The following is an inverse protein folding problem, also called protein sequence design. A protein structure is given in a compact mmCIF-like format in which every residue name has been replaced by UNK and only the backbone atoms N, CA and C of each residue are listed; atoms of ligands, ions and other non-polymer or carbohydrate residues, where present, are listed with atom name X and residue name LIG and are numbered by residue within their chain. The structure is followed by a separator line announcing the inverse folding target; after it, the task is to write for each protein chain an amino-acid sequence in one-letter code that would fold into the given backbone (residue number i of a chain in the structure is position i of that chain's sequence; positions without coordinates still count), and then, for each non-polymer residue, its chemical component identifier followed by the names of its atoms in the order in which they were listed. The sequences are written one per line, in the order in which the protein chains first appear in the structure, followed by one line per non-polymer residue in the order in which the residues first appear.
data_IF_149304535503
#
_entry.id   IF_149304535503
#
_cell.length_a   1.000
_cell.length_b   1.000
_cell.length_c   1.000
_cell.angle_alpha   90.00
_cell.angle_beta   90.00
_cell.angle_gamma   90.00
#
_symmetry.space_group_name_H-M   'P 1'
#
loop_
_entity.id
_entity.type
_entity.pdbx_description
1 polymer ?
#
# COMPACT_ATOMS: atom_id res chain seq x y z
N UNK A 1 -21.39 -7.19 -24.31
CA UNK A 1 -20.99 -7.79 -23.46
C UNK A 1 -19.74 -7.00 -22.43
N UNK A 2 -20.53 -6.07 -21.20
CA UNK A 2 -19.24 -5.75 -20.41
C UNK A 2 -18.22 -7.09 -20.01
N UNK A 3 -17.28 -6.18 -19.17
CA UNK A 3 -16.25 -6.99 -18.16
C UNK A 3 -17.08 -7.18 -16.80
N UNK A 4 -17.88 -6.72 -16.34
CA UNK A 4 -18.15 -7.28 -15.17
C UNK A 4 -20.14 -7.30 -15.30
N UNK A 5 -20.27 -7.89 -14.64
CA UNK A 5 -21.78 -8.66 -14.34
C UNK A 5 -22.44 -8.28 -12.64
N UNK A 6 -23.27 -7.17 -12.63
CA UNK A 6 -24.12 -6.85 -11.73
C UNK A 6 -24.69 -8.58 -11.40
N UNK A 7 -24.83 -8.51 -9.59
CA UNK A 7 -25.55 -9.36 -8.86
C UNK A 7 -26.47 -8.68 -8.29
N UNK A 8 -28.15 -8.72 -8.42
CA UNK A 8 -28.98 -8.27 -7.42
C UNK A 8 -29.67 -9.14 -6.30
N UNK A 9 -28.87 -10.31 -5.86
CA UNK A 9 -28.69 -11.54 -4.81
C UNK A 9 -27.98 -11.52 -3.90
N UNK A 10 -27.49 -10.45 -3.83
CA UNK A 10 -26.10 -9.98 -3.18
C UNK A 10 -26.45 -9.81 -1.18
N UNK A 11 -26.27 -10.82 -0.19
CA UNK A 11 -26.03 -10.42 0.85
C UNK A 11 -25.87 -9.75 1.57
N UNK A 12 -25.86 -8.70 3.13
CA UNK A 12 -25.38 -7.56 3.48
C UNK A 12 -24.53 -8.32 4.06
N UNK A 13 -23.23 -7.20 3.52
CA UNK A 13 -21.92 -7.03 4.15
C UNK A 13 -22.10 -7.48 5.45
N UNK A 14 -21.23 -8.15 6.21
CA UNK A 14 -20.92 -7.69 7.66
C UNK A 14 -19.17 -7.97 7.88
N UNK A 15 -18.62 -7.21 9.12
CA UNK A 15 -16.91 -7.50 9.06
C UNK A 15 -17.47 -7.00 11.19
N UNK A 16 -16.32 -7.92 11.55
CA UNK A 16 -15.76 -7.92 12.90
C UNK A 16 -14.22 -7.89 13.32
N UNK A 17 -13.71 -7.15 13.93
CA UNK A 17 -12.36 -7.31 13.80
C UNK A 17 -12.14 -7.29 15.56
N UNK A 18 -10.70 -7.95 15.75
CA UNK A 18 -10.09 -7.98 16.70
C UNK A 18 -8.72 -7.39 16.61
N UNK A 19 -8.41 -6.34 17.46
CA UNK A 19 -7.08 -5.93 17.26
C UNK A 19 -6.35 -5.67 18.88
N UNK A 20 -4.87 -6.01 18.80
CA UNK A 20 -4.21 -5.69 20.05
C UNK A 20 -3.17 -5.14 20.00
N UNK A 21 -2.70 -3.72 19.85
CA UNK A 21 -1.56 -2.83 19.65
C UNK A 21 -0.89 -2.25 20.30
N UNK A 22 0.70 -2.41 20.77
CA UNK A 22 1.82 -2.13 21.78
C UNK A 22 1.90 -0.79 21.05
N UNK A 23 2.24 0.41 22.18
CA UNK A 23 3.17 1.60 21.30
C UNK A 23 3.75 1.96 22.54
N UNK A 24 5.24 1.99 22.20
CA UNK A 24 6.18 2.86 22.83
C UNK A 24 6.85 4.03 22.30
N UNK A 25 7.17 5.24 23.36
CA UNK A 25 7.76 6.26 22.60
C UNK A 25 8.50 6.53 23.69
N UNK A 26 9.80 6.93 23.25
CA UNK A 26 11.08 7.64 23.79
C UNK A 26 11.35 9.21 23.09
N UNK A 27 12.00 9.37 23.79
CA UNK A 27 12.68 10.45 23.28
C UNK A 27 13.42 10.55 21.78
N UNK A 28 14.12 9.78 21.61
CA UNK A 28 14.60 9.93 20.41
C UNK A 28 13.69 8.83 19.42
N UNK A 29 13.28 7.92 20.02
CA UNK A 29 12.79 6.53 19.10
C UNK A 29 11.38 6.48 19.51
N UNK A 30 10.26 6.00 18.53
CA UNK A 30 8.95 5.30 18.52
C UNK A 30 9.19 4.08 17.96
N UNK A 31 8.36 3.20 18.58
CA UNK A 31 7.65 1.84 18.20
C UNK A 31 6.65 1.64 18.26
N UNK A 32 5.75 1.28 17.30
CA UNK A 32 4.46 0.69 16.99
C UNK A 32 3.82 0.11 16.62
N UNK A 33 3.53 -1.20 17.04
CA UNK A 33 2.77 -2.35 16.49
C UNK A 33 0.98 -3.06 16.91
N UNK A 34 1.21 -3.35 16.00
CA UNK A 34 -0.38 -3.81 15.87
C UNK A 34 -0.71 -5.71 15.64
N UNK A 35 -1.27 -6.73 16.11
CA UNK A 35 -1.76 -7.56 15.48
C UNK A 35 -3.02 -7.88 15.29
N UNK A 36 -3.62 -8.34 14.38
CA UNK A 36 -5.57 -7.89 14.09
C UNK A 36 -5.93 -9.41 13.82
N UNK A 37 -6.77 -9.31 13.86
CA UNK A 37 -7.54 -10.50 13.12
C UNK A 37 -9.18 -10.12 13.11
N UNK A 38 -9.70 -10.18 11.38
CA UNK A 38 -10.97 -10.01 10.66
C UNK A 38 -11.55 -11.06 10.02
N UNK A 39 -12.89 -10.93 10.91
CA UNK A 39 -13.80 -12.01 9.70
C UNK A 39 -14.69 -10.73 8.94
N UNK A 40 -15.18 -11.21 7.55
CA UNK A 40 -15.53 -10.42 6.81
C UNK A 40 -16.45 -11.55 6.09
N UNK A 41 -17.67 -11.72 6.87
CA UNK A 41 -18.89 -12.51 5.59
C UNK A 41 -20.32 -11.74 4.61
N UNK A 42 -20.04 -12.25 3.69
CA UNK A 42 -20.81 -12.20 2.22
C UNK A 42 -20.12 -10.29 2.15
N UNK A 43 -18.71 -10.09 2.25
CA UNK A 43 -18.00 -9.32 1.22
C UNK A 43 -18.45 -9.56 -0.25
N UNK A 44 -18.69 -8.03 -1.05
CA UNK A 44 -18.55 -8.57 -2.22
C UNK A 44 -17.54 -8.31 -3.02
N UNK A 45 -17.49 -9.47 -3.56
CA UNK A 45 -16.11 -9.38 -4.39
C UNK A 45 -16.89 -9.30 -6.34
N UNK A 46 -15.80 -9.16 -7.29
CA UNK A 46 -15.67 -9.34 -8.46
C UNK A 46 -15.11 -10.93 -8.65
N UNK A 47 -14.98 -11.77 -8.86
CA UNK A 47 -14.97 -12.85 -8.96
C UNK A 47 -14.49 -13.63 -10.38
N UNK A 48 -13.85 -14.27 -10.62
CA UNK A 48 -13.51 -14.80 -12.25
C UNK A 48 -13.45 -16.27 -12.19
N UNK A 49 -14.32 -17.41 -12.88
CA UNK A 49 -14.45 -17.93 -13.02
C UNK A 49 -13.91 -19.48 -14.38
N UNK A 50 -13.26 -18.54 -14.62
CA UNK A 50 -11.89 -18.55 -16.51
C UNK A 50 -12.83 -18.44 -17.13
N UNK A 51 -13.76 -17.96 -17.32
CA UNK A 51 -14.45 -17.70 -18.86
C UNK A 51 -15.54 -16.34 -18.40
N UNK A 52 -15.83 -15.60 -19.66
CA UNK A 52 -16.82 -14.66 -19.57
C UNK A 52 -16.36 -13.43 -18.61
N UNK A 53 -17.57 -12.51 -18.28
CA UNK A 53 -17.54 -11.70 -17.58
C UNK A 53 -17.45 -11.58 -15.90
N UNK A 54 -16.69 -10.98 -15.41
CA UNK A 54 -16.28 -10.92 -13.62
C UNK A 54 -17.81 -10.88 -13.00
N UNK A 55 -18.00 -11.83 -12.30
CA UNK A 55 -19.04 -11.31 -11.20
C UNK A 55 -19.56 -11.20 -10.21
N UNK A 56 -20.29 -9.86 -9.53
CA UNK A 56 -20.60 -9.91 -7.66
C UNK A 56 -20.75 -11.02 -7.57
N UNK A 57 -20.33 -11.49 -6.15
CA UNK A 57 -20.58 -12.04 -5.54
C UNK A 57 -20.69 -12.12 -4.40
N UNK A 58 -20.96 -12.68 -3.29
CA UNK A 58 -20.45 -12.89 -1.81
C UNK A 58 -19.18 -13.65 -1.75
N UNK A 59 -18.37 -13.45 -0.51
CA UNK A 59 -17.22 -13.66 -0.30
C UNK A 59 -16.76 -13.79 1.17
N UNK A 60 -16.34 -15.01 1.75
CA UNK A 60 -16.29 -15.21 3.47
C UNK A 60 -14.39 -14.76 3.16
N UNK A 61 -14.27 -13.60 4.10
CA UNK A 61 -12.78 -13.69 4.25
C UNK A 61 -12.12 -13.49 5.41
N UNK A 62 -11.46 -14.37 6.35
CA UNK A 62 -10.51 -14.02 7.17
C UNK A 62 -9.17 -13.70 6.94
N UNK A 63 -8.85 -12.84 7.81
CA UNK A 63 -7.92 -11.94 7.49
C UNK A 63 -6.59 -11.86 9.18
N UNK A 64 -5.72 -12.60 8.87
CA UNK A 64 -4.82 -12.25 9.65
C UNK A 64 -3.74 -11.35 9.70
N UNK A 65 -3.60 -10.27 10.63
CA UNK A 65 -2.40 -9.06 10.19
C UNK A 65 -1.44 -8.47 11.16
N UNK A 66 -0.33 -8.02 10.80
CA UNK A 66 0.54 -7.75 11.52
C UNK A 66 0.95 -6.38 11.20
N UNK A 67 1.41 -5.38 12.03
CA UNK A 67 1.97 -4.35 11.21
C UNK A 67 2.92 -3.95 12.66
N UNK A 68 4.01 -3.04 12.12
CA UNK A 68 5.29 -2.92 12.54
C UNK A 68 5.31 -1.42 12.21
N UNK A 69 5.43 -0.22 13.16
CA UNK A 69 6.17 1.21 12.79
C UNK A 69 7.24 1.59 13.75
N UNK A 70 8.45 1.91 13.26
CA UNK A 70 9.25 2.61 14.15
C UNK A 70 10.50 4.02 13.17
N UNK A 71 9.92 4.42 14.37
CA UNK A 71 10.71 6.28 14.13
C UNK A 71 12.17 6.12 14.88
N UNK A 72 13.16 6.66 14.41
CA UNK A 72 14.18 7.18 15.38
C UNK A 72 14.67 8.82 14.60
N UNK A 73 14.67 9.42 15.87
CA UNK A 73 15.64 10.55 15.43
C UNK A 73 16.78 11.05 15.64
N UNK A 74 17.65 11.45 14.85
CA UNK A 74 18.88 12.14 15.26
C UNK A 74 19.02 13.28 15.18
N UNK A 75 20.04 14.52 15.06
CA UNK A 75 19.79 15.67 15.65
C UNK A 75 19.32 16.47 13.78
N UNK A 76 19.86 15.82 13.26
CA UNK A 76 19.32 15.92 11.50
C UNK A 76 18.80 14.97 10.58
N UNK A 77 18.54 14.08 10.88
CA UNK A 77 18.31 12.90 10.77
C UNK A 77 17.09 12.39 10.99
N UNK A 78 16.17 12.04 10.76
CA UNK A 78 14.52 11.55 10.74
C UNK A 78 14.61 9.90 9.89
N UNK A 79 14.66 9.00 10.57
CA UNK A 79 14.38 7.22 10.32
C UNK A 79 13.20 6.83 10.57
N UNK A 80 12.43 6.18 9.53
CA UNK A 80 11.14 5.92 9.67
C UNK A 80 11.02 4.13 9.00
N UNK A 81 11.00 3.31 9.64
CA UNK A 81 10.78 1.97 8.97
C UNK A 81 9.32 1.38 9.34
N UNK A 82 8.85 0.67 8.34
CA UNK A 82 7.61 -0.30 8.74
C UNK A 82 7.63 -1.40 7.79
N UNK A 83 6.99 -2.65 8.76
CA UNK A 83 6.72 -3.68 7.60
C UNK A 83 5.44 -4.23 8.43
N UNK A 84 4.54 -4.34 7.18
CA UNK A 84 3.15 -4.73 7.25
C UNK A 84 3.02 -6.63 6.42
N UNK A 85 2.48 -7.32 7.09
CA UNK A 85 2.12 -8.80 7.01
C UNK A 85 0.47 -8.77 7.14
N UNK A 86 0.01 -9.53 5.58
CA UNK A 86 -1.40 -9.82 5.66
C UNK A 86 -1.51 -11.06 4.90
N UNK A 87 -2.61 -11.80 6.06
CA UNK A 87 -2.84 -13.16 5.08
C UNK A 87 -4.49 -13.43 5.47
N UNK A 88 -4.81 -13.74 3.78
CA UNK A 88 -5.90 -13.56 3.87
C UNK A 88 -6.66 -14.98 3.03
N UNK A 89 -7.86 -15.80 4.29
CA UNK A 89 -8.42 -16.97 3.72
C UNK A 89 -9.26 -16.70 3.17
N UNK A 90 -9.55 -17.07 2.30
CA UNK A 90 -10.99 -16.36 1.19
C UNK A 90 -12.29 -17.52 0.90
N UNK A 91 -13.18 -17.64 1.51
CA UNK A 91 -14.50 -18.76 0.85
C UNK A 91 -15.35 -18.06 -0.06
N UNK A 92 -15.15 -18.68 -1.19
CA UNK A 92 -15.98 -18.58 -2.64
C UNK A 92 -17.57 -19.08 -2.73
N UNK A 93 -17.43 -20.37 -1.71
CA UNK A 93 -18.78 -20.86 -1.76
C UNK A 93 -18.94 -21.80 -2.97
N UNK A 94 -17.89 -21.50 -3.99
CA UNK A 94 -17.59 -22.02 -5.34
C UNK A 94 -16.04 -22.55 -6.06
N UNK A 95 -16.23 -23.65 -6.09
CA UNK A 95 -14.85 -24.17 -6.52
C UNK A 95 -14.55 -23.52 -8.00
N UNK A 96 -15.50 -23.19 -8.37
CA UNK A 96 -14.75 -22.92 -9.98
C UNK A 96 -14.73 -21.26 -10.45
N UNK A 97 -14.16 -20.59 -9.01
CA UNK A 97 -13.36 -19.45 -8.84
C UNK A 97 -12.22 -19.72 -9.11
N UNK A 98 -11.34 -18.86 -9.72
CA UNK A 98 -10.03 -18.70 -10.38
C UNK A 98 -9.73 -17.56 -9.65
N UNK A 99 -9.83 -16.64 -9.33
CA UNK A 99 -9.37 -15.23 -9.16
C UNK A 99 -10.85 -14.51 -9.05
N UNK A 100 -10.17 -13.02 -8.23
CA UNK A 100 -10.96 -12.15 -8.09
C UNK A 100 -9.93 -11.09 -7.61
N UNK A 101 -11.01 -9.85 -7.37
CA UNK A 101 -10.15 -8.70 -7.04
C UNK A 101 -10.18 -8.18 -5.61
N UNK A 102 -10.83 -8.11 -4.66
CA UNK A 102 -10.24 -8.24 -3.12
C UNK A 102 -9.62 -8.75 -2.53
N UNK A 103 -9.91 -10.37 -2.72
CA UNK A 103 -9.31 -11.12 -1.61
C UNK A 103 -7.94 -11.91 -2.32
N UNK A 104 -7.72 -11.42 -3.43
CA UNK A 104 -6.71 -12.00 -4.21
C UNK A 104 -5.63 -10.76 -4.44
N UNK A 105 -5.63 -9.45 -4.64
CA UNK A 105 -5.04 -8.16 -4.82
C UNK A 105 -4.94 -7.40 -3.76
N UNK A 106 -3.80 -8.46 -3.10
CA UNK A 106 -3.28 -7.50 -1.97
C UNK A 106 -2.22 -7.63 -1.42
N UNK A 107 -0.84 -6.81 -1.14
CA UNK A 107 0.37 -6.83 -1.07
C UNK A 107 0.40 -7.72 0.85
N UNK A 108 0.73 -9.17 0.14
CA UNK A 108 1.48 -10.00 1.69
C UNK A 108 2.15 -9.73 2.85
N UNK A 109 3.07 -9.30 1.61
CA UNK A 109 4.34 -8.53 2.70
C UNK A 109 4.45 -7.46 1.79
N UNK A 110 4.66 -5.96 3.18
CA UNK A 110 5.41 -4.84 2.69
C UNK A 110 5.91 -4.15 4.03
N UNK A 111 7.22 -3.97 2.85
CA UNK A 111 7.98 -3.17 3.75
C UNK A 111 8.61 -1.68 3.41
N UNK A 112 8.63 -0.70 4.38
CA UNK A 112 9.29 0.48 3.87
C UNK A 112 10.25 1.25 4.43
N UNK A 113 10.84 1.95 4.06
CA UNK A 113 12.54 2.40 5.35
C UNK A 113 12.50 4.12 4.58
N UNK A 114 12.47 5.20 5.10
CA UNK A 114 12.22 6.23 4.36
C UNK A 114 13.18 7.42 5.58
N UNK A 115 13.72 7.95 5.41
CA UNK A 115 14.60 8.87 5.41
C UNK A 115 14.39 10.67 5.28
N UNK A 116 14.52 11.20 6.36
CA UNK A 116 14.53 12.97 6.43
C UNK A 116 15.79 13.48 6.24
N UNK A 117 16.70 14.35 5.82
CA UNK A 117 17.90 14.99 6.30
C UNK A 117 17.82 15.90 6.12
N UNK A 118 17.36 17.07 7.25
CA UNK A 118 17.57 18.74 7.19
C UNK A 118 19.14 19.30 6.93
N UNK A 119 19.57 19.17 6.09
CA UNK A 119 20.65 19.92 5.74
C UNK A 119 20.66 21.07 6.44
N UNK A 120 20.21 21.87 6.77
CA UNK A 120 20.05 23.63 7.35
C UNK A 120 18.42 23.39 7.39
N UNK A 121 18.39 24.85 7.65
CA UNK A 121 16.83 25.17 7.96
C UNK A 121 16.53 25.68 6.71
N UNK A 122 17.29 25.54 5.26
CA UNK A 122 16.34 25.85 4.59
C UNK A 122 16.57 24.29 3.44
N UNK A 123 16.89 23.60 3.61
CA UNK A 123 17.04 22.42 2.69
C UNK A 123 16.72 21.13 3.66
N UNK A 124 15.79 20.49 2.70
CA UNK A 124 15.27 18.83 3.00
C UNK A 124 15.48 18.04 2.12
N UNK A 125 16.07 16.91 2.70
CA UNK A 125 16.05 15.79 1.15
C UNK A 125 15.57 14.77 1.98
N UNK A 126 14.25 13.98 1.41
CA UNK A 126 13.58 13.25 1.51
C UNK A 126 14.08 11.61 0.75
N UNK A 127 14.56 10.41 1.12
CA UNK A 127 14.46 9.47 0.70
C UNK A 127 13.18 8.59 1.07
N UNK A 128 12.66 7.58 0.23
CA UNK A 128 11.52 6.60 0.61
C UNK A 128 12.27 5.82 -0.48
N UNK A 129 11.43 4.47 0.22
CA UNK A 129 11.92 3.38 -0.30
C UNK A 129 10.37 2.48 0.15
N UNK A 130 10.36 1.71 -1.02
CA UNK A 130 8.74 0.66 -0.69
C UNK A 130 9.00 -0.59 -1.77
N UNK A 131 9.30 -2.05 -0.23
CA UNK A 131 8.85 -3.10 -1.14
C UNK A 131 7.81 -3.66 -1.20
N UNK A 132 7.54 -4.70 -1.97
CA UNK A 132 6.27 -5.19 -1.61
C UNK A 132 6.29 -6.19 -2.06
N UNK A 133 5.17 -7.51 -1.62
CA UNK A 133 5.41 -8.45 -2.48
C UNK A 133 3.67 -8.58 -2.38
N UNK A 134 2.95 -9.25 -3.50
CA UNK A 134 1.48 -9.72 -3.51
C UNK A 134 1.27 -10.89 -3.62
N UNK A 135 0.34 -11.33 -3.16
CA UNK A 135 -0.26 -12.42 -2.82
C UNK A 135 -0.20 -12.98 -4.14
N UNK A 136 -0.14 -13.98 -4.42
CA UNK A 136 -0.65 -15.15 -5.70
C UNK A 136 -1.10 -15.12 -6.56
N UNK A 137 -1.59 -14.52 -8.01
CA UNK A 137 -2.72 -14.28 -8.32
C UNK A 137 -3.02 -15.09 -10.00
N UNK A 138 -3.05 -16.04 -9.91
CA UNK A 138 -3.56 -16.79 -11.23
C UNK A 138 -3.74 -15.27 -12.83
N UNK A 139 -4.28 -14.40 -12.60
CA UNK A 139 -4.67 -13.67 -13.29
C UNK A 139 -3.49 -12.28 -13.67
N UNK A 140 -2.39 -12.57 -13.03
CA UNK A 140 -1.04 -11.66 -12.77
C UNK A 140 -0.21 -11.55 -13.70
N UNK A 141 -0.03 -11.18 -14.82
CA UNK A 141 1.21 -11.43 -15.37
C UNK A 141 2.53 -10.42 -15.21
N UNK A 142 3.73 -10.98 -15.39
CA UNK A 142 4.96 -10.92 -14.26
C UNK A 142 5.05 -10.47 -12.93
N UNK A 143 5.80 -10.14 -12.66
CA UNK A 143 6.43 -10.38 -10.84
C UNK A 143 5.40 -10.23 -10.18
N UNK A 144 5.87 -10.90 -8.90
CA UNK A 144 4.89 -10.89 -7.73
C UNK A 144 5.13 -9.76 -6.47
N UNK A 145 6.29 -9.67 -6.81
CA UNK A 145 7.26 -8.68 -5.57
C UNK A 145 8.21 -7.27 -6.87
N UNK A 146 8.04 -6.01 -6.06
CA UNK A 146 8.20 -4.55 -6.27
C UNK A 146 8.85 -3.39 -5.86
N UNK A 147 10.02 -3.44 -6.08
CA UNK A 147 10.91 -2.03 -5.37
C UNK A 147 10.12 -0.87 -5.90
N UNK A 148 10.28 0.12 -4.72
CA UNK A 148 9.94 1.86 -5.37
C UNK A 148 10.79 2.60 -4.46
N UNK A 149 10.89 3.70 -5.31
CA UNK A 149 11.93 4.49 -4.66
C UNK A 149 11.70 6.06 -4.92
N UNK A 150 11.38 7.01 -4.24
CA UNK A 150 11.18 8.12 -4.07
C UNK A 150 12.54 9.04 -3.37
N UNK A 151 12.54 10.46 -3.99
CA UNK A 151 13.93 11.20 -3.97
C UNK A 151 12.73 12.26 -4.06
N UNK A 152 12.77 13.25 -3.38
CA UNK A 152 12.27 14.78 -2.88
C UNK A 152 13.52 15.33 -2.34
N UNK A 153 13.83 16.42 -2.75
CA UNK A 153 14.56 17.85 -2.35
C UNK A 153 13.61 19.13 -2.03
N UNK A 154 13.65 19.49 -1.16
CA UNK A 154 12.76 21.35 -1.14
C UNK A 154 13.82 21.71 -0.65
N UNK A 155 13.56 23.03 -1.06
CA UNK A 155 14.12 24.36 -0.55
C UNK A 155 13.23 25.45 -0.10
N UNK A 156 13.69 25.81 1.33
CA UNK A 156 12.87 27.03 1.79
C UNK A 156 13.85 28.08 1.70
N UNK A 157 13.65 29.05 0.47
CA UNK A 157 14.17 30.51 0.51
C UNK A 157 14.04 31.57 1.78
N UNK A 158 15.06 31.51 2.99
CA UNK A 158 14.73 32.60 3.73
C UNK A 158 14.27 33.82 3.67
N UNK A 159 14.35 34.64 1.87
CA UNK A 159 14.10 35.94 1.41
C UNK A 159 12.28 35.53 1.16
N UNK A 160 11.54 34.95 1.39
CA UNK A 160 10.34 34.90 0.92
C UNK A 160 10.10 33.64 1.84
N UNK A 161 9.24 34.03 3.06
CA UNK A 161 8.49 33.64 3.98
C UNK A 161 7.68 32.39 3.72
N UNK A 162 6.93 31.18 3.73
CA UNK A 162 6.01 30.28 3.33
C UNK A 162 6.25 29.97 2.28
N UNK A 163 7.65 29.66 1.18
CA UNK A 163 7.82 29.27 -0.51
C UNK A 163 8.55 27.98 0.05
N UNK A 164 7.87 27.15 -0.36
CA UNK A 164 9.00 25.81 -1.33
C UNK A 164 9.10 25.97 -2.55
N UNK A 165 10.11 25.21 -2.83
CA UNK A 165 10.60 25.14 -4.52
C UNK A 165 11.10 23.57 -3.94
N UNK A 166 10.48 22.42 -4.73
CA UNK A 166 10.75 21.16 -4.37
C UNK A 166 11.03 20.48 -5.86
N UNK A 167 11.73 19.06 -5.89
CA UNK A 167 12.07 18.49 -6.68
C UNK A 167 11.43 16.97 -6.12
N UNK A 168 11.03 16.17 -7.07
CA UNK A 168 10.58 15.09 -6.84
C UNK A 168 11.02 13.81 -8.08
N UNK A 169 11.32 12.81 -7.50
CA UNK A 169 11.97 11.75 -8.64
C UNK A 169 11.05 10.06 -7.80
N UNK A 170 10.12 9.71 -8.54
CA UNK A 170 9.54 8.22 -8.41
C UNK A 170 10.16 7.47 -8.85
N UNK A 171 10.66 6.30 -8.79
CA UNK A 171 11.23 5.11 -9.78
C UNK A 171 11.15 4.21 -9.10
N UNK A 172 9.79 3.66 -10.07
CA UNK A 172 10.00 1.92 -9.88
C UNK A 172 11.06 0.98 -10.71
N UNK A 173 11.46 0.07 -10.08
CA UNK A 173 12.65 -0.45 -10.34
C UNK A 173 11.77 -1.72 -11.24
N UNK A 174 11.12 -1.72 -11.78
CA UNK A 174 10.25 -2.94 -12.26
C UNK A 174 8.87 -2.71 -12.99
N UNK A 175 9.25 -1.68 -14.06
CA UNK A 175 7.89 -0.79 -15.10
C UNK A 175 6.74 -2.64 -15.25
N UNK A 176 6.80 -3.78 -15.07
CA UNK A 176 5.71 -4.85 -15.60
C UNK A 176 5.16 -5.41 -14.63
N UNK A 177 5.76 -4.70 -13.25
CA UNK A 177 5.17 -4.92 -11.83
C UNK A 177 3.41 -4.54 -12.00
N UNK A 178 2.42 -5.48 -11.87
CA UNK A 178 0.77 -4.96 -11.82
C UNK A 178 0.62 -5.12 -10.37
N UNK A 179 0.34 -3.80 -9.94
CA UNK A 179 -0.72 -3.92 -8.90
C UNK A 179 -2.07 -4.58 -8.53
N UNK A 180 -2.82 -4.34 -9.75
CA UNK A 180 -4.23 -5.12 -9.86
C UNK A 180 -3.64 -5.89 -11.78
N UNK A 181 -4.37 -7.26 -11.79
CA UNK A 181 -4.06 -7.70 -12.69
C UNK A 181 -4.76 -7.09 -14.21
N UNK A 182 -3.87 -6.99 -15.04
CA UNK A 182 -4.05 -6.71 -16.43
C UNK A 182 -3.90 -5.19 -16.55
N UNK A 183 -3.50 -4.50 -15.06
CA UNK A 183 -3.39 -2.88 -15.30
C UNK A 183 -1.60 -2.56 -15.69
N UNK A 184 -0.76 -1.66 -16.03
CA UNK A 184 0.29 -0.98 -16.72
C UNK A 184 0.58 -1.21 -15.29
N UNK A 185 1.71 -1.67 -15.33
CA UNK A 185 2.57 -0.48 -14.18
C UNK A 185 3.34 0.60 -13.71
N UNK A 186 3.74 1.13 -12.89
CA UNK A 186 3.74 2.36 -12.51
C UNK A 186 4.92 2.91 -13.56
N UNK A 187 5.14 3.88 -14.51
CA UNK A 187 6.38 4.49 -14.22
C UNK A 187 7.00 5.53 -13.89
N UNK A 188 8.30 5.84 -14.40
CA UNK A 188 9.27 6.82 -13.85
C UNK A 188 8.25 8.27 -13.75
N UNK A 189 8.48 8.73 -12.77
CA UNK A 189 7.97 10.08 -12.79
C UNK A 189 9.01 11.39 -12.29
N UNK A 190 9.10 12.64 -12.76
CA UNK A 190 9.51 13.49 -12.29
C UNK A 190 8.95 14.44 -11.99
N UNK A 191 8.89 15.39 -11.07
CA UNK A 191 7.93 16.66 -10.66
C UNK A 191 9.11 17.75 -10.18
N UNK A 192 8.83 18.63 -10.64
CA UNK A 192 9.16 20.08 -10.08
C UNK A 192 7.74 21.02 -9.80
N UNK A 193 7.60 21.54 -8.33
CA UNK A 193 6.82 22.65 -8.19
C UNK A 193 6.82 23.38 -7.31
N UNK A 194 6.51 24.49 -6.85
CA UNK A 194 6.28 25.69 -5.94
C UNK A 194 4.99 25.84 -4.99
N UNK A 195 5.19 25.45 -3.95
CA UNK A 195 4.21 25.93 -2.90
C UNK A 195 4.52 27.15 -2.06
N UNK A 196 3.41 28.14 -2.08
CA UNK A 196 3.31 29.13 -1.29
C UNK A 196 2.13 29.39 -0.50
N UNK A 197 2.15 29.62 0.77
CA UNK A 197 1.12 29.58 1.83
C UNK A 197 0.55 31.15 1.94
N UNK A 198 -0.47 32.22 1.76
CA UNK A 198 -0.56 33.62 2.08
C UNK A 198 -1.19 33.50 3.05
#
# INVERSE_FOLDING_TARGET
SGLFRSNHDLDRETSQNLEVGHSLNRTEWSLDSALFYRWDDNLVDWVYSGSGARAAENVDIKTIGLEIIATRYWDKLEGIASYSYLHKNEDYGNPAVIGSFYALNYPEHRATLGFIFHANEQLEIRLDNEWREQKENALRSGPKDALYSHVGISYYPSQIEDLEVFFALDKPWDDTFQELPGTPGRSEQLSLGINYRW
#
